data_IF_627065989119
#
_entry.id   IF_627065989119
#
_cell.length_a   1.000
_cell.length_b   1.000
_cell.length_c   1.000
_cell.angle_alpha   90.00
_cell.angle_beta   90.00
_cell.angle_gamma   90.00
#
_symmetry.space_group_name_H-M   'P 1'
#
loop_
_entity.id
_entity.type
_entity.pdbx_description
1 polymer ?
#
# COMPACT_ATOMS: atom_id res chain seq x y z
N UNK A 1 -53.23 57.14 -25.83
CA UNK A 1 -52.60 56.45 -24.39
C UNK A 1 -52.31 54.98 -25.00
N UNK A 2 -50.90 54.72 -25.38
CA UNK A 2 -50.47 53.95 -26.17
C UNK A 2 -50.10 53.05 -25.05
N UNK A 3 -50.99 51.25 -25.28
CA UNK A 3 -50.44 50.35 -24.33
C UNK A 3 -49.44 49.34 -25.34
N UNK A 4 -48.71 49.12 -24.91
CA UNK A 4 -47.36 48.49 -25.64
C UNK A 4 -48.02 47.06 -24.99
N UNK A 5 -47.74 46.11 -26.09
CA UNK A 5 -48.58 44.96 -25.63
C UNK A 5 -47.14 44.57 -25.14
N UNK A 6 -46.78 43.82 -24.21
CA UNK A 6 -45.55 43.09 -23.52
C UNK A 6 -45.43 41.35 -24.35
N UNK A 7 -45.09 41.20 -24.97
CA UNK A 7 -45.56 39.47 -25.37
C UNK A 7 -45.37 38.84 -24.28
N UNK A 8 -45.60 37.72 -23.34
CA UNK A 8 -45.33 37.06 -22.26
C UNK A 8 -44.48 35.82 -22.84
N UNK A 9 -44.63 35.39 -24.04
CA UNK A 9 -44.88 33.94 -25.00
C UNK A 9 -43.47 33.60 -25.53
N UNK A 10 -42.47 33.82 -24.69
CA UNK A 10 -41.47 33.43 -25.46
C UNK A 10 -40.10 33.00 -24.10
N UNK A 11 -40.61 32.45 -23.21
CA UNK A 11 -40.04 31.75 -22.59
C UNK A 11 -38.88 30.50 -23.57
N UNK A 12 -37.53 31.08 -23.51
CA UNK A 12 -37.13 29.35 -24.75
C UNK A 12 -36.74 27.85 -23.96
N UNK A 13 -37.80 27.40 -24.52
CA UNK A 13 -37.94 26.15 -24.07
C UNK A 13 -36.48 25.29 -23.35
N UNK A 14 -36.45 25.48 -21.97
CA UNK A 14 -35.25 24.56 -21.36
C UNK A 14 -34.82 23.60 -21.92
N UNK A 15 -33.96 23.22 -22.51
CA UNK A 15 -33.49 21.68 -23.17
C UNK A 15 -33.33 21.36 -21.81
N UNK A 16 -34.36 20.15 -21.27
CA UNK A 16 -33.96 19.04 -20.06
C UNK A 16 -32.88 18.28 -21.00
N UNK A 17 -31.98 17.49 -19.98
CA UNK A 17 -31.71 16.28 -20.41
C UNK A 17 -32.44 15.19 -19.79
N UNK A 18 -32.52 13.84 -21.41
CA UNK A 18 -33.47 12.65 -21.38
C UNK A 18 -32.82 11.85 -20.34
N UNK A 19 -33.78 11.09 -20.40
CA UNK A 19 -33.32 9.73 -19.26
C UNK A 19 -32.59 8.79 -19.64
N UNK A 20 -32.80 8.79 -21.05
CA UNK A 20 -31.93 7.77 -22.38
C UNK A 20 -30.64 8.38 -22.58
N UNK A 21 -30.39 9.45 -22.66
CA UNK A 21 -28.93 9.89 -22.50
C UNK A 21 -28.04 10.11 -21.11
N UNK A 22 -28.90 10.02 -19.96
CA UNK A 22 -28.41 9.75 -18.70
C UNK A 22 -28.29 8.45 -18.42
N UNK A 23 -28.82 7.56 -19.09
CA UNK A 23 -28.91 5.60 -18.83
C UNK A 23 -27.64 5.56 -19.60
N UNK A 24 -27.73 5.60 -20.92
CA UNK A 24 -26.37 5.62 -21.91
C UNK A 24 -24.98 6.04 -21.09
N UNK A 25 -25.19 7.24 -20.86
CA UNK A 25 -23.80 7.50 -20.13
C UNK A 25 -23.55 6.56 -18.42
N UNK A 26 -24.64 6.21 -18.22
CA UNK A 26 -23.91 5.63 -16.82
C UNK A 26 -23.58 4.20 -16.93
N UNK A 27 -24.24 3.89 -18.20
CA UNK A 27 -23.79 2.54 -18.73
C UNK A 27 -22.23 2.20 -19.06
N UNK A 28 -22.12 3.75 -20.08
CA UNK A 28 -20.42 3.23 -20.47
C UNK A 28 -19.70 3.60 -19.12
N UNK A 29 -20.10 4.32 -18.02
CA UNK A 29 -19.10 4.81 -17.12
C UNK A 29 -19.35 3.40 -16.34
N UNK A 30 -19.93 2.50 -16.38
CA UNK A 30 -19.95 0.66 -15.51
C UNK A 30 -19.10 0.18 -16.13
N UNK A 31 -19.25 0.52 -17.32
CA UNK A 31 -18.03 -1.06 -18.15
C UNK A 31 -16.50 -0.48 -17.81
N UNK A 32 -16.23 1.33 -18.05
CA UNK A 32 -14.98 1.02 -18.33
C UNK A 32 -14.88 1.31 -16.26
N UNK A 33 -15.19 1.74 -15.33
CA UNK A 33 -15.16 1.22 -14.37
C UNK A 33 -14.79 0.10 -13.68
N UNK A 34 -15.76 -0.98 -14.69
CA UNK A 34 -14.79 -2.13 -14.36
C UNK A 34 -13.84 -3.01 -14.50
N UNK A 35 -13.26 -2.54 -15.53
CA UNK A 35 -12.10 -2.87 -16.15
C UNK A 35 -10.91 -1.80 -15.79
N UNK A 36 -11.36 -0.86 -15.17
CA UNK A 36 -10.23 0.05 -14.72
C UNK A 36 -9.98 0.10 -13.27
N UNK A 37 -10.88 -0.61 -12.89
CA UNK A 37 -10.68 -0.21 -10.97
C UNK A 37 -9.62 -1.10 -10.82
N UNK A 38 -9.68 -2.53 -10.66
CA UNK A 38 -8.44 -3.34 -10.65
C UNK A 38 -7.11 -3.10 -10.95
N UNK A 39 -7.02 -2.66 -12.03
CA UNK A 39 -5.80 -1.83 -12.53
C UNK A 39 -5.19 -0.60 -11.77
N UNK A 40 -6.04 0.13 -11.29
CA UNK A 40 -6.20 1.51 -10.21
C UNK A 40 -5.38 0.43 -8.74
N UNK A 41 -5.92 -0.06 -7.92
CA UNK A 41 -5.61 -0.56 -7.00
C UNK A 41 -4.43 -0.95 -7.42
N UNK A 42 -3.86 -1.66 -8.35
CA UNK A 42 -2.42 -2.47 -8.16
C UNK A 42 -1.55 -1.56 -8.65
N UNK A 43 -1.99 -0.37 -9.11
CA UNK A 43 -0.76 0.88 -9.43
C UNK A 43 -1.22 1.64 -7.87
N UNK A 44 -2.24 2.16 -7.26
CA UNK A 44 -1.91 2.47 -5.80
C UNK A 44 -1.13 1.74 -5.19
N UNK A 45 -1.09 0.65 -5.28
CA UNK A 45 -0.27 -0.43 -4.67
C UNK A 45 0.94 -0.35 -4.87
N UNK A 46 1.35 -0.76 -5.46
CA UNK A 46 2.85 -0.52 -5.81
C UNK A 46 3.33 1.10 -5.57
N UNK A 47 2.29 2.24 -5.52
CA UNK A 47 2.81 3.61 -5.09
C UNK A 47 3.25 3.64 -3.70
N UNK A 48 2.40 2.27 -2.81
CA UNK A 48 2.41 2.30 -1.27
C UNK A 48 3.92 1.22 -0.83
N UNK A 49 4.05 0.17 -1.97
CA UNK A 49 5.57 -0.40 -2.00
C UNK A 49 6.85 0.45 -2.23
N UNK A 50 6.11 1.87 -2.68
CA UNK A 50 7.49 2.72 -2.55
C UNK A 50 7.70 3.45 -1.39
N UNK A 51 6.75 3.64 -0.66
CA UNK A 51 6.86 3.95 0.53
C UNK A 51 7.67 2.90 1.44
N UNK A 52 7.66 1.40 1.29
CA UNK A 52 8.37 0.43 2.22
C UNK A 52 9.42 0.47 2.04
N UNK A 53 9.78 0.23 0.32
CA UNK A 53 11.25 0.84 0.12
C UNK A 53 12.07 1.67 0.73
N UNK A 54 11.69 2.76 0.62
CA UNK A 54 12.35 3.92 1.87
C UNK A 54 12.66 3.56 3.09
N UNK A 55 11.13 2.89 3.70
CA UNK A 55 11.51 2.63 4.89
C UNK A 55 12.82 1.63 5.35
N UNK A 56 12.47 0.70 4.70
CA UNK A 56 13.06 -0.69 4.46
C UNK A 56 15.01 -0.54 4.49
N UNK A 57 15.30 0.60 3.22
CA UNK A 57 16.63 1.57 3.09
C UNK A 57 17.19 2.02 4.75
N UNK A 58 16.48 3.13 5.39
CA UNK A 58 16.71 3.17 6.40
C UNK A 58 16.66 2.15 7.49
N UNK A 59 16.20 1.10 7.75
CA UNK A 59 16.23 -0.07 8.45
C UNK A 59 17.41 -0.78 7.97
N UNK A 60 18.07 -0.64 7.16
CA UNK A 60 19.49 -1.71 6.67
C UNK A 60 20.18 -0.53 7.38
N UNK A 61 20.41 0.94 6.90
CA UNK A 61 21.61 1.64 7.22
C UNK A 61 21.37 1.66 9.00
N UNK A 62 20.39 1.63 9.70
CA UNK A 62 19.96 1.62 10.82
C UNK A 62 21.40 0.39 11.46
N UNK A 63 20.69 -1.17 10.71
CA UNK A 63 21.47 -2.56 10.95
C UNK A 63 23.12 -2.56 10.77
N UNK A 64 23.28 -1.76 9.52
CA UNK A 64 24.64 -1.77 9.18
C UNK A 64 25.43 -0.82 10.14
N UNK A 65 25.08 0.32 11.27
CA UNK A 65 25.63 1.17 11.62
C UNK A 65 25.65 0.63 13.14
N UNK A 66 24.84 -0.39 13.41
CA UNK A 66 24.94 -1.05 14.39
C UNK A 66 25.84 -2.30 14.54
N UNK A 67 26.03 -2.26 13.46
CA UNK A 67 27.37 -3.58 12.96
C UNK A 67 28.89 -2.97 13.54
N UNK A 68 28.25 -1.62 12.79
CA UNK A 68 30.04 -0.79 12.97
C UNK A 68 30.83 -0.05 14.32
N UNK A 69 29.31 -0.08 15.01
CA UNK A 69 29.56 0.44 16.33
C UNK A 69 29.88 -1.27 17.54
N UNK A 70 30.26 -0.95 17.92
CA UNK A 70 30.48 -2.06 19.19
C UNK A 70 29.67 -2.42 20.11
N UNK A 71 28.00 -1.78 19.66
CA UNK A 71 27.36 -1.30 20.21
C UNK A 71 25.94 -2.37 20.42
N UNK A 72 26.01 -3.06 21.74
CA UNK A 72 24.85 -4.50 21.60
C UNK A 72 23.67 -3.43 21.46
N UNK A 73 23.12 -2.73 20.59
CA UNK A 73 21.59 -2.45 20.34
C UNK A 73 20.79 -3.06 19.68
N UNK A 74 20.90 -4.39 19.24
CA UNK A 74 20.01 -5.22 18.92
C UNK A 74 19.55 -6.09 19.79
N UNK A 75 19.97 -5.97 21.37
CA UNK A 75 19.69 -7.12 22.35
C UNK A 75 18.92 -6.08 23.38
N UNK A 76 18.27 -5.00 23.61
CA UNK A 76 17.29 -4.24 24.46
C UNK A 76 16.21 -3.76 23.31
N UNK A 77 14.88 -4.43 23.88
CA UNK A 77 14.03 -3.99 23.27
C UNK A 77 13.55 -2.36 22.91
N UNK A 78 14.11 -1.74 24.30
CA UNK A 78 14.04 -0.14 24.26
C UNK A 78 14.50 0.29 23.00
N UNK A 79 15.73 -0.21 22.45
CA UNK A 79 16.34 0.30 21.36
C UNK A 79 15.32 -0.15 20.54
N UNK A 80 15.17 -1.16 20.17
CA UNK A 80 14.37 -1.25 18.55
C UNK A 80 13.01 -0.27 18.70
N UNK A 81 12.26 -0.04 19.57
CA UNK A 81 10.86 0.96 19.87
C UNK A 81 11.96 2.11 19.65
N UNK A 82 13.05 2.93 19.62
CA UNK A 82 13.24 4.24 19.36
C UNK A 82 13.96 4.15 18.13
N UNK A 83 14.15 3.26 17.43
CA UNK A 83 14.81 3.13 16.00
C UNK A 83 14.04 3.10 15.53
N UNK A 84 12.95 2.55 15.54
CA UNK A 84 11.51 2.07 15.01
C UNK A 84 10.36 3.28 14.65
N UNK A 85 10.29 4.15 15.52
CA UNK A 85 9.91 5.79 15.76
C UNK A 85 10.95 6.27 14.71
N UNK A 86 12.39 6.73 14.76
CA UNK A 86 13.44 7.68 13.41
C UNK A 86 12.91 6.78 12.30
N UNK A 87 12.51 5.70 12.31
CA UNK A 87 11.96 5.57 10.51
C UNK A 87 10.28 5.60 10.32
N UNK A 88 9.85 6.21 11.20
CA UNK A 88 8.75 6.28 11.19
C UNK A 88 7.59 5.47 11.56
N UNK A 89 7.97 4.53 12.40
CA UNK A 89 6.74 3.01 12.51
C UNK A 89 6.82 2.76 13.75
N UNK A 90 5.59 3.83 14.33
CA UNK A 90 5.20 3.32 16.23
C UNK A 90 5.28 1.91 16.15
N UNK A 91 5.49 1.44 17.26
CA UNK A 91 5.04 0.14 17.58
C UNK A 91 3.32 0.16 18.16
N UNK A 92 2.08 -0.64 17.38
CA UNK A 92 1.30 -0.91 17.74
C UNK A 92 1.12 -1.87 18.95
N UNK A 93 0.29 -1.39 19.99
CA UNK A 93 0.31 -2.26 21.21
C UNK A 93 -1.07 -3.31 20.33
N UNK A 94 -0.97 -4.24 20.71
CA UNK A 94 -1.82 -5.74 20.35
C UNK A 94 -1.71 -6.49 19.13
N UNK A 95 -0.61 -6.54 18.20
CA UNK A 95 -0.13 -6.76 17.49
C UNK A 95 -0.34 -8.49 16.67
N UNK A 96 -0.74 -9.13 15.48
CA UNK A 96 -1.08 -9.54 15.03
C UNK A 96 -0.32 -11.06 15.27
N UNK A 97 -1.15 -11.96 15.97
CA UNK A 97 -1.44 -13.49 16.26
C UNK A 97 -0.35 -13.39 17.65
N UNK A 98 0.17 -12.13 18.41
CA UNK A 98 0.51 -11.97 19.56
C UNK A 98 2.29 -11.31 19.17
N UNK A 99 2.57 -11.48 17.98
CA UNK A 99 3.62 -10.76 17.82
C UNK A 99 3.74 -9.25 17.47
N UNK A 100 4.42 -8.68 18.19
CA UNK A 100 4.36 -7.36 18.05
C UNK A 100 4.80 -7.07 16.61
N UNK A 101 4.04 -5.52 16.02
CA UNK A 101 4.58 -4.90 15.21
C UNK A 101 4.88 -3.43 14.91
N UNK A 102 5.59 -2.93 14.21
CA UNK A 102 5.35 -1.41 14.32
C UNK A 102 4.63 -1.57 12.73
N UNK A 103 4.08 -0.39 12.80
CA UNK A 103 3.22 -0.03 11.51
C UNK A 103 3.48 1.71 11.06
N UNK A 104 2.87 1.90 9.92
CA UNK A 104 2.85 2.91 9.01
C UNK A 104 1.33 3.30 8.69
N UNK A 105 1.00 3.86 7.63
CA UNK A 105 -0.31 4.39 7.32
C UNK A 105 -0.74 3.11 6.45
N UNK A 106 -0.16 2.60 5.72
CA UNK A 106 -0.36 1.36 4.45
C UNK A 106 0.49 -0.31 5.04
N UNK A 107 1.43 -0.37 5.96
CA UNK A 107 2.35 -1.47 6.26
C UNK A 107 1.87 -1.94 7.52
N UNK A 108 2.20 -3.16 7.96
CA UNK A 108 3.55 -3.60 9.48
C UNK A 108 4.13 -3.91 9.25
N UNK A 109 5.21 -3.31 9.98
CA UNK A 109 6.68 -3.80 10.22
C UNK A 109 6.99 -5.07 11.17
N UNK A 110 7.00 -6.50 11.40
CA UNK A 110 7.76 -7.22 12.38
C UNK A 110 9.47 -7.31 12.44
N UNK A 111 9.90 -6.51 13.43
CA UNK A 111 11.16 -6.15 13.67
C UNK A 111 11.55 -7.59 13.75
N UNK A 112 11.01 -8.65 14.74
CA UNK A 112 11.68 -9.88 15.26
C UNK A 112 11.24 -11.16 14.49
N UNK A 113 11.00 -10.81 12.92
CA UNK A 113 10.93 -11.77 12.17
C UNK A 113 11.43 -11.63 10.77
N UNK A 114 12.94 -11.69 10.42
CA UNK A 114 13.44 -11.16 8.97
C UNK A 114 12.98 -10.21 8.40
N UNK A 115 12.45 -8.92 8.93
CA UNK A 115 11.88 -7.58 8.57
C UNK A 115 10.55 -7.96 8.06
N UNK A 116 9.84 -9.12 8.42
CA UNK A 116 8.68 -9.00 7.73
C UNK A 116 7.43 -7.97 7.60
N UNK A 117 6.81 -7.52 6.21
CA UNK A 117 6.31 -6.90 6.35
C UNK A 117 4.63 -7.09 5.90
N UNK A 118 3.89 -6.82 6.61
CA UNK A 118 2.20 -7.21 6.07
C UNK A 118 1.43 -6.30 5.26
N UNK A 119 0.94 -6.63 3.71
CA UNK A 119 0.70 -5.40 3.41
C UNK A 119 -1.03 -6.25 3.13
N UNK A 120 -2.07 -5.52 2.28
CA UNK A 120 -1.88 -3.68 2.85
C UNK A 120 -2.44 -3.48 4.25
N UNK A 121 -2.78 -2.47 4.95
CA UNK A 121 -3.51 -2.63 5.92
C UNK A 121 -4.97 -2.93 6.22
N UNK A 122 -5.55 -3.53 7.21
CA UNK A 122 -5.29 -3.59 8.26
C UNK A 122 -4.31 -4.33 8.22
N UNK A 123 -3.57 -4.92 9.41
CA UNK A 123 -2.70 -5.48 9.60
C UNK A 123 -3.30 -7.04 10.48
N UNK A 124 -3.06 -8.28 9.28
CA UNK A 124 -3.50 -9.32 9.37
C UNK A 124 -2.93 -10.77 9.90
N UNK A 125 -3.13 -11.65 10.32
CA UNK A 125 -2.11 -13.03 9.77
C UNK A 125 -1.49 -13.01 8.63
N UNK A 126 -0.18 -13.37 8.74
CA UNK A 126 0.42 -13.50 7.47
C UNK A 126 -0.50 -14.66 6.59
N UNK A 127 -1.30 -15.73 6.95
CA UNK A 127 -2.39 -16.23 5.94
C UNK A 127 -3.20 -15.62 5.37
N UNK A 128 -3.62 -14.39 5.89
CA UNK A 128 -4.80 -13.86 5.69
C UNK A 128 -5.23 -12.82 5.29
N UNK A 129 -3.47 -12.29 5.05
CA UNK A 129 -2.96 -10.97 4.47
C UNK A 129 -3.18 -11.41 3.33
N UNK A 130 -3.24 -9.91 2.02
CA UNK A 130 -3.20 -9.90 0.81
C UNK A 130 -1.95 -10.28 -0.07
N UNK A 131 -0.63 -9.72 0.80
CA UNK A 131 0.56 -10.31 0.36
C UNK A 131 1.58 -9.92 1.33
N UNK A 132 2.73 -10.97 1.86
CA UNK A 132 3.44 -10.04 2.41
C UNK A 132 4.67 -9.73 1.67
N UNK A 133 5.78 -8.83 1.99
CA UNK A 133 7.33 -8.77 1.62
C UNK A 133 8.14 -8.61 3.05
N UNK A 134 8.91 -9.38 2.81
CA UNK A 134 10.12 -9.52 3.68
C UNK A 134 11.37 -9.28 3.24
N UNK A 135 12.38 -8.38 4.33
CA UNK A 135 13.75 -8.02 3.38
C UNK A 135 14.65 -8.78 4.83
N UNK A 136 15.56 -9.02 3.71
CA UNK A 136 16.91 -10.31 4.97
C UNK A 136 17.70 -8.56 4.43
N UNK A 137 18.28 -8.27 5.37
CA UNK A 137 19.57 -7.56 5.00
C UNK A 137 20.97 -8.07 4.94
N UNK A 138 22.01 -7.51 4.46
CA UNK A 138 23.43 -8.46 4.04
C UNK A 138 23.89 -9.08 5.67
N UNK A 139 24.19 -10.31 5.26
CA UNK A 139 24.92 -10.72 6.81
C UNK A 139 26.07 -11.22 6.19
N UNK A 140 27.23 -11.98 7.04
CA UNK A 140 28.17 -12.08 6.74
C UNK A 140 28.54 -13.89 6.06
N UNK A 141 26.86 -13.91 6.03
CA UNK A 141 26.66 -15.41 5.23
C UNK A 141 25.79 -15.16 4.58
N UNK A 142 24.84 -14.38 3.92
CA UNK A 142 23.84 -14.26 2.78
C UNK A 142 23.84 -12.42 2.25
N UNK A 143 23.55 -12.40 1.03
CA UNK A 143 23.37 -11.22 0.24
C UNK A 143 22.04 -10.81 0.97
N UNK A 144 22.05 -10.09 0.75
CA UNK A 144 20.84 -8.60 1.33
C UNK A 144 19.53 -9.29 -0.17
N UNK A 145 18.44 -9.78 0.29
CA UNK A 145 17.51 -9.78 -0.55
C UNK A 145 15.67 -9.23 0.12
N UNK A 146 14.97 -8.81 -1.28
CA UNK A 146 13.63 -8.19 -0.87
C UNK A 146 12.75 -9.39 -1.67
N UNK A 147 11.65 -10.02 -0.75
CA UNK A 147 11.28 -10.53 -1.50
C UNK A 147 9.43 -10.58 -1.30
N UNK A 148 8.15 -10.71 -2.28
CA UNK A 148 7.38 -10.65 -2.84
C UNK A 148 6.39 -11.49 -2.71
N UNK A 149 5.33 -12.48 -1.42
CA UNK A 149 4.71 -13.53 -1.48
C UNK A 149 3.46 -12.86 -1.66
N UNK A 150 2.67 -13.16 -2.47
CA UNK A 150 0.88 -13.05 -2.52
C UNK A 150 0.12 -14.48 -1.77
N UNK A 151 -0.55 -13.62 -1.23
CA UNK A 151 -1.43 -14.52 0.05
C UNK A 151 -2.83 -15.14 -0.93
N UNK A 152 -3.27 -13.12 -1.86
CA UNK A 152 -4.68 -13.48 -2.02
C UNK A 152 -4.13 -13.65 -3.74
N UNK A 153 -5.35 -13.49 -4.19
CA UNK A 153 -5.50 -13.82 -5.65
C UNK A 153 -4.31 -11.93 -6.31
N UNK A 154 -5.55 -11.05 -5.24
CA UNK A 154 -5.08 -9.95 -5.96
C UNK A 154 -3.19 -9.90 -5.19
N UNK A 155 -3.18 -10.21 -4.16
CA UNK A 155 -1.51 -9.97 -3.86
C UNK A 155 -0.51 -11.11 -5.01
N UNK A 156 -1.35 -11.94 -5.22
CA UNK A 156 -0.55 -12.94 -6.77
C UNK A 156 -0.13 -12.63 -7.61
N UNK A 157 -1.12 -11.61 -8.02
CA UNK A 157 -1.12 -10.50 -9.52
C UNK A 157 -0.55 -9.28 -9.37
N UNK A 158 -0.15 -8.98 -7.95
CA UNK A 158 0.55 -7.91 -7.31
C UNK A 158 2.06 -8.24 -7.20
N UNK A 159 2.77 -9.76 -7.11
CA UNK A 159 3.81 -9.87 -6.89
C UNK A 159 4.28 -10.27 -8.25
N UNK A 160 3.46 -11.15 -9.29
CA UNK A 160 3.68 -11.20 -10.51
C UNK A 160 4.16 -10.34 -11.20
N UNK A 161 3.61 -8.45 -10.68
CA UNK A 161 3.60 -7.70 -11.76
C UNK A 161 4.45 -7.11 -11.57
N UNK A 162 5.15 -7.47 -10.23
CA UNK A 162 6.62 -6.60 -9.99
C UNK A 162 7.94 -7.42 -10.67
N UNK A 163 7.80 -8.83 -10.37
CA UNK A 163 8.86 -9.88 -10.83
C UNK A 163 8.47 -10.67 -11.65
N UNK A 164 7.37 -11.13 -12.21
CA UNK A 164 7.06 -11.95 -13.05
C UNK A 164 6.35 -13.65 -11.94
N UNK A 165 6.79 -13.75 -10.64
CA UNK A 165 6.06 -14.84 -10.19
C UNK A 165 4.87 -14.34 -9.26
N UNK A 166 4.27 -15.16 -8.28
CA UNK A 166 3.33 -15.04 -7.11
C UNK A 166 4.04 -14.81 -6.11
N UNK A 167 5.50 -15.69 -6.18
CA UNK A 167 6.47 -15.49 -4.86
C UNK A 167 8.01 -15.44 -5.70
N UNK A 168 8.36 -14.43 -5.15
CA UNK A 168 9.62 -14.37 -5.72
C UNK A 168 10.80 -13.42 -5.27
N UNK A 169 12.01 -13.89 -5.30
CA UNK A 169 13.06 -12.64 -4.90
C UNK A 169 12.67 -11.39 -5.62
N UNK A 170 12.67 -9.81 -5.33
CA UNK A 170 13.10 -8.71 -5.99
C UNK A 170 14.08 -8.27 -6.53
N UNK A 171 14.58 -7.82 -7.55
CA UNK A 171 15.82 -7.35 -7.88
C UNK A 171 15.76 -6.03 -7.36
N UNK A 172 16.88 -5.85 -6.34
CA UNK A 172 16.95 -4.55 -5.79
C UNK A 172 18.97 -4.54 -5.83
#
# INVERSE_FOLDING_TARGET
MNKKYINPLLHPAKAGFTLIELLVVVLIIGILSAVALPQYQLSVEKSRLAEVYTVVHKIEQNLTMIELSDAKFASNEEAAEAWLEDVGLPLEEGGVSGLKYAASKHFCYNPSMFGLIIMPKPCTDIDTAEYVMGFMPKSATSERAFMCQGKSDFGKKLCKSLCGAEECSLPW
#
